data_IF_945246975184
#
_entry.id   IF_945246975184
#
_cell.length_a   1.000
_cell.length_b   1.000
_cell.length_c   1.000
_cell.angle_alpha   90.00
_cell.angle_beta   90.00
_cell.angle_gamma   90.00
#
_symmetry.space_group_name_H-M   'P 1'
#
loop_
_entity.id
_entity.type
_entity.pdbx_description
1 polymer ?
#
# COMPACT_ATOMS: atom_id res chain seq x y z
N UNK A 1 20.99 -56.70 -14.35
CA UNK A 1 19.78 -55.71 -13.99
C UNK A 1 18.71 -55.13 -15.03
N UNK A 2 17.80 -56.09 -15.46
CA UNK A 2 16.75 -55.52 -16.16
C UNK A 2 15.85 -54.51 -15.64
N UNK A 3 15.93 -53.43 -15.91
CA UNK A 3 15.07 -52.38 -15.65
C UNK A 3 13.65 -52.76 -16.22
N UNK A 4 12.69 -52.83 -15.37
CA UNK A 4 10.97 -53.85 -15.92
C UNK A 4 10.63 -52.63 -16.09
N UNK A 5 10.25 -52.02 -17.53
CA UNK A 5 9.60 -50.95 -18.39
C UNK A 5 8.33 -51.27 -17.89
N UNK A 6 7.98 -52.40 -17.32
CA UNK A 6 6.38 -52.16 -16.68
C UNK A 6 6.10 -51.03 -15.44
N UNK A 7 7.41 -51.27 -14.73
CA UNK A 7 6.89 -50.16 -13.63
C UNK A 7 6.95 -48.72 -14.32
N UNK A 8 7.79 -48.70 -15.04
CA UNK A 8 7.52 -46.70 -15.97
C UNK A 8 6.22 -46.76 -16.47
N UNK A 9 6.06 -47.57 -16.86
CA UNK A 9 4.88 -47.82 -17.48
C UNK A 9 3.42 -47.46 -16.16
N UNK A 10 3.60 -48.22 -15.21
CA UNK A 10 2.48 -48.23 -13.80
C UNK A 10 2.76 -46.96 -13.38
N UNK A 11 3.59 -46.24 -13.20
CA UNK A 11 4.24 -44.72 -12.32
C UNK A 11 3.37 -43.95 -13.08
N UNK A 12 3.55 -43.64 -14.54
CA UNK A 12 2.89 -43.12 -15.72
C UNK A 12 1.34 -43.18 -15.40
N UNK A 13 0.50 -44.25 -15.45
CA UNK A 13 -0.19 -43.87 -15.62
C UNK A 13 -0.92 -43.62 -13.88
N UNK A 14 -0.53 -43.93 -12.96
CA UNK A 14 -0.75 -43.60 -11.75
C UNK A 14 -0.64 -42.09 -11.42
N UNK A 15 0.22 -41.67 -12.29
CA UNK A 15 0.42 -39.81 -12.25
C UNK A 15 -0.63 -39.21 -12.67
N UNK A 16 -1.10 -39.87 -14.08
CA UNK A 16 -2.31 -39.66 -14.92
C UNK A 16 -3.51 -39.79 -14.25
N UNK A 17 -3.85 -40.76 -13.47
CA UNK A 17 -5.34 -40.86 -12.51
C UNK A 17 -5.08 -40.30 -11.49
N UNK A 18 -4.17 -40.04 -10.94
CA UNK A 18 -4.00 -39.26 -9.51
C UNK A 18 -4.23 -37.76 -10.18
N UNK A 19 -3.75 -37.32 -10.96
CA UNK A 19 -3.83 -35.63 -11.72
C UNK A 19 -5.51 -36.17 -12.04
N UNK A 20 -6.74 -37.35 -12.44
CA UNK A 20 -7.64 -36.79 -12.82
C UNK A 20 -8.75 -36.76 -11.89
N UNK A 21 -8.62 -36.52 -10.48
CA UNK A 21 -9.67 -35.63 -9.89
C UNK A 21 -9.52 -34.53 -9.63
N UNK A 22 -8.68 -33.06 -10.51
CA UNK A 22 -8.36 -31.72 -10.02
C UNK A 22 -9.39 -31.42 -11.39
N UNK A 23 -9.73 -32.05 -12.28
CA UNK A 23 -10.48 -31.11 -13.44
C UNK A 23 -12.12 -31.67 -13.91
N UNK A 24 -12.55 -32.52 -12.49
CA UNK A 24 -14.32 -32.46 -12.45
C UNK A 24 -13.93 -31.19 -11.12
N UNK A 25 -14.08 -29.50 -11.74
CA UNK A 25 -14.22 -28.60 -11.00
C UNK A 25 -15.84 -28.79 -11.65
N UNK A 26 -16.97 -28.56 -10.35
CA UNK A 26 -18.37 -28.61 -10.42
C UNK A 26 -18.27 -27.38 -11.86
N UNK A 27 -19.00 -27.91 -13.63
CA UNK A 27 -19.06 -26.90 -13.69
C UNK A 27 -19.84 -25.43 -13.51
N UNK A 28 -18.47 -24.50 -13.26
CA UNK A 28 -19.56 -23.20 -12.41
C UNK A 28 -20.30 -23.05 -13.10
N UNK A 29 -21.56 -23.18 -12.47
CA UNK A 29 -23.05 -22.29 -12.67
C UNK A 29 -22.58 -20.81 -12.65
N UNK A 30 -22.80 -20.28 -13.59
CA UNK A 30 -22.51 -18.58 -13.25
C UNK A 30 -23.59 -17.95 -12.53
N UNK A 31 -22.76 -17.32 -11.11
CA UNK A 31 -23.63 -16.92 -10.19
C UNK A 31 -25.14 -16.58 -11.02
N UNK A 32 -26.12 -17.41 -10.09
CA UNK A 32 -27.49 -16.73 -10.88
C UNK A 32 -27.81 -15.51 -9.64
N UNK A 33 -27.36 -14.38 -10.43
CA UNK A 33 -27.66 -13.05 -9.48
C UNK A 33 -29.72 -13.11 -10.01
N UNK A 34 -29.97 -13.53 -8.69
CA UNK A 34 -32.02 -12.92 -8.61
C UNK A 34 -32.23 -11.43 -9.24
N UNK A 35 -31.49 -10.73 -8.60
CA UNK A 35 -31.21 -9.02 -8.82
C UNK A 35 -30.11 -8.41 -9.15
N UNK A 36 -29.70 -7.64 -9.81
CA UNK A 36 -28.59 -6.45 -10.16
C UNK A 36 -29.13 -5.05 -10.18
N UNK A 37 -28.30 -4.49 -9.26
CA UNK A 37 -27.81 -3.24 -8.80
C UNK A 37 -26.74 -2.69 -9.40
N UNK A 38 -26.84 -0.83 -10.61
CA UNK A 38 -26.49 -0.59 -11.34
C UNK A 38 -26.60 0.71 -11.29
N UNK A 39 -25.61 1.66 -11.33
CA UNK A 39 -25.18 3.02 -10.99
C UNK A 39 -26.10 3.90 -12.04
N UNK A 40 -27.03 4.91 -11.61
CA UNK A 40 -27.68 5.36 -12.27
C UNK A 40 -27.85 6.55 -12.60
N UNK A 41 -27.63 7.53 -11.75
CA UNK A 41 -27.66 8.83 -11.54
C UNK A 41 -26.90 9.50 -10.33
N UNK A 42 -25.79 10.56 -10.63
CA UNK A 42 -25.17 11.18 -9.61
C UNK A 42 -25.71 12.59 -9.13
N UNK A 43 -25.94 12.77 -7.92
CA UNK A 43 -26.75 14.09 -7.16
C UNK A 43 -25.63 14.60 -6.14
N UNK A 44 -24.86 16.12 -6.37
CA UNK A 44 -24.19 16.13 -5.29
C UNK A 44 -22.82 15.07 -5.12
N UNK A 45 -22.35 14.72 -6.14
CA UNK A 45 -21.66 13.80 -6.25
C UNK A 45 -21.51 12.07 -5.47
N UNK A 46 -23.32 12.19 -5.08
CA UNK A 46 -23.53 10.61 -4.48
C UNK A 46 -24.08 9.96 -5.66
N UNK A 47 -23.44 8.67 -6.10
CA UNK A 47 -23.63 8.14 -6.86
C UNK A 47 -25.25 7.33 -6.42
N UNK A 48 -26.23 7.39 -7.08
CA UNK A 48 -26.97 6.09 -6.68
C UNK A 48 -27.23 4.72 -8.18
N UNK A 49 -27.57 3.90 -7.52
CA UNK A 49 -28.46 2.98 -7.62
C UNK A 49 -29.72 2.23 -7.88
N UNK A 50 -29.92 1.66 -9.19
CA UNK A 50 -31.18 1.02 -9.66
C UNK A 50 -31.22 -0.36 -10.25
N UNK A 51 -32.34 -1.27 -10.41
CA UNK A 51 -32.40 -2.52 -10.65
C UNK A 51 -32.03 -2.07 -12.03
N UNK A 52 -31.59 -3.13 -12.64
CA UNK A 52 -31.04 -3.27 -14.34
C UNK A 52 -32.25 -3.16 -14.70
N UNK A 53 -32.42 -2.37 -15.68
CA UNK A 53 -33.52 -2.07 -16.59
C UNK A 53 -34.98 -2.07 -16.28
N UNK A 54 -34.49 -1.36 -14.81
CA UNK A 54 -35.65 -0.66 -13.96
C UNK A 54 -35.39 0.64 -13.28
N UNK A 55 -36.80 1.50 -13.16
CA UNK A 55 -36.49 2.56 -11.75
C UNK A 55 -36.49 2.32 -10.57
N UNK A 56 -36.52 1.14 -10.29
CA UNK A 56 -36.87 0.78 -8.76
C UNK A 56 -35.11 0.95 -7.89
N UNK A 57 -35.21 1.25 -6.72
CA UNK A 57 -34.14 1.75 -6.28
C UNK A 57 -33.34 0.71 -5.15
N UNK A 58 -33.82 0.00 -5.19
CA UNK A 58 -33.79 -1.35 -4.28
C UNK A 58 -33.93 -2.53 -5.03
N UNK A 59 -33.41 -3.52 -4.85
CA UNK A 59 -33.59 -4.92 -5.14
C UNK A 59 -34.43 -5.48 -3.63
N UNK A 60 -35.86 -5.88 -3.92
CA UNK A 60 -36.95 -6.50 -2.66
C UNK A 60 -37.34 -7.92 -3.34
N UNK A 61 -37.50 -8.56 -2.19
CA UNK A 61 -38.04 -10.16 -2.32
C UNK A 61 -38.83 -10.39 -1.19
N UNK A 62 -39.28 -11.64 -0.98
CA UNK A 62 -39.49 -12.29 0.38
C UNK A 62 -39.14 -13.13 0.36
N UNK A 63 -38.36 -14.01 1.26
CA UNK A 63 -37.41 -15.46 1.53
C UNK A 63 -38.54 -15.86 2.70
N UNK A 64 -38.94 -17.18 1.72
CA UNK A 64 -39.91 -18.33 2.29
C UNK A 64 -39.15 -18.92 3.15
N UNK A 65 -38.59 -19.13 4.61
CA UNK A 65 -37.62 -20.51 4.43
C UNK A 65 -38.31 -22.02 4.19
N UNK A 66 -38.32 -22.62 3.81
CA UNK A 66 -39.14 -24.29 3.22
C UNK A 66 -39.06 -24.42 4.20
N UNK A 67 -39.99 -25.77 4.63
CA UNK A 67 -39.91 -26.54 6.18
C UNK A 67 -38.26 -27.30 6.42
N UNK A 68 -37.49 -27.33 5.27
CA UNK A 68 -35.95 -27.95 5.63
C UNK A 68 -35.28 -27.05 5.00
N UNK A 69 -34.59 -25.92 4.48
CA UNK A 69 -33.73 -25.46 4.37
C UNK A 69 -33.17 -24.06 4.06
N UNK A 70 -33.98 -23.47 4.12
CA UNK A 70 -33.73 -21.43 4.14
C UNK A 70 -33.95 -21.08 3.05
N UNK A 71 -33.80 -20.26 2.55
CA UNK A 71 -33.82 -19.48 0.99
C UNK A 71 -32.98 -18.28 1.35
N UNK A 72 -31.99 -18.48 -0.18
CA UNK A 72 -31.20 -17.84 -0.51
C UNK A 72 -31.24 -16.80 -1.52
N UNK A 73 -30.78 -15.75 -1.57
CA UNK A 73 -30.91 -14.38 -2.46
C UNK A 73 -29.87 -13.75 -2.19
N UNK A 74 -29.65 -13.44 -4.10
CA UNK A 74 -27.81 -12.89 -4.34
C UNK A 74 -28.23 -11.88 -4.87
N UNK A 75 -27.93 -10.52 -4.57
CA UNK A 75 -28.15 -9.37 -5.42
C UNK A 75 -26.46 -8.69 -5.37
N UNK A 76 -26.27 -8.89 -7.08
CA UNK A 76 -25.23 -8.33 -7.38
C UNK A 76 -25.17 -6.70 -7.43
N UNK A 77 -23.87 -5.79 -7.40
CA UNK A 77 -24.30 -4.88 -7.37
C UNK A 77 -22.80 -4.61 -8.47
N UNK A 78 -23.22 -4.05 -9.75
CA UNK A 78 -22.16 -3.64 -10.61
C UNK A 78 -21.34 -2.44 -10.27
N UNK A 79 -20.17 -2.59 -10.05
CA UNK A 79 -19.38 -1.38 -10.25
C UNK A 79 -18.37 -1.57 -11.07
N UNK A 80 -17.34 -1.96 -11.94
CA UNK A 80 -16.76 -2.42 -12.86
C UNK A 80 -17.42 -1.72 -14.34
N UNK A 81 -16.82 -1.82 -15.16
CA UNK A 81 -17.36 -1.12 -16.31
C UNK A 81 -18.00 -0.20 -16.62
N UNK A 82 -18.60 0.78 -15.58
CA UNK A 82 -18.85 1.97 -15.40
C UNK A 82 -18.70 3.32 -15.39
N UNK A 83 -18.37 3.92 -15.79
CA UNK A 83 -17.68 5.14 -15.99
C UNK A 83 -18.39 6.50 -14.55
N UNK A 84 -19.49 5.45 -13.34
CA UNK A 84 -19.92 6.54 -12.21
C UNK A 84 -19.42 6.18 -10.93
N UNK A 85 -18.51 4.96 -11.03
CA UNK A 85 -17.99 4.52 -10.20
C UNK A 85 -16.30 4.24 -10.09
N UNK A 86 -15.40 4.84 -9.35
CA UNK A 86 -14.14 4.78 -9.38
C UNK A 86 -13.59 4.13 -8.18
N UNK A 87 -12.46 4.03 -8.13
CA UNK A 87 -11.77 3.94 -6.66
C UNK A 87 -11.25 4.95 -6.31
N UNK A 88 -11.43 5.17 -5.08
CA UNK A 88 -11.76 5.92 -3.79
C UNK A 88 -13.01 6.75 -3.69
N UNK A 89 -13.82 5.64 -3.83
CA UNK A 89 -15.17 5.71 -3.41
C UNK A 89 -15.64 4.70 -2.38
N UNK A 90 -16.69 5.27 -1.75
CA UNK A 90 -17.48 4.72 -0.45
C UNK A 90 -18.67 3.73 -0.78
N UNK A 91 -18.27 2.74 -0.71
CA UNK A 91 -19.79 2.43 -1.22
C UNK A 91 -20.59 1.57 0.36
N UNK A 92 -22.03 2.13 0.54
CA UNK A 92 -22.93 2.03 1.25
C UNK A 92 -24.32 0.99 0.69
N UNK A 93 -24.02 0.10 1.74
CA UNK A 93 -25.02 -0.94 1.07
C UNK A 93 -25.84 -1.04 2.45
N UNK A 94 -27.26 -0.91 2.06
CA UNK A 94 -27.89 -0.99 3.06
C UNK A 94 -29.10 -2.04 2.75
N UNK A 95 -28.91 -2.80 4.41
CA UNK A 95 -29.65 -4.38 3.94
C UNK A 95 -30.77 -4.05 5.48
N UNK A 96 -31.83 -3.87 4.40
CA UNK A 96 -33.30 -3.89 5.20
C UNK A 96 -34.12 -5.67 5.26
N UNK A 97 -34.10 -5.79 6.42
CA UNK A 97 -34.62 -7.55 7.02
C UNK A 97 -35.99 -6.89 7.48
N UNK A 98 -37.44 -7.52 7.17
CA UNK A 98 -38.29 -7.33 7.93
C UNK A 98 -39.42 -8.63 8.26
N UNK A 99 -39.78 -9.64 9.41
CA UNK A 99 -40.53 -9.99 9.79
C UNK A 99 -41.72 -10.16 9.45
N UNK A 100 -42.21 -10.96 8.69
CA UNK A 100 -43.38 -10.67 7.94
C UNK A 100 -44.82 -12.08 8.66
N UNK A 101 -44.50 -12.70 8.64
CA UNK A 101 -45.18 -14.40 9.39
C UNK A 101 -43.86 -15.07 10.12
N UNK A 102 -45.04 -16.01 10.84
CA UNK A 102 -44.95 -17.12 11.89
C UNK A 102 -43.81 -16.70 12.54
N UNK A 103 -42.75 -17.28 13.70
CA UNK A 103 -42.47 -17.37 14.54
C UNK A 103 -41.45 -16.62 14.33
N UNK A 104 -40.20 -16.48 15.38
CA UNK A 104 -38.82 -15.40 15.17
C UNK A 104 -38.08 -16.30 13.95
N UNK A 105 -37.18 -15.38 13.17
CA UNK A 105 -36.69 -16.03 12.20
C UNK A 105 -35.14 -15.71 12.24
N UNK A 106 -34.36 -16.94 12.17
CA UNK A 106 -32.47 -15.96 12.15
C UNK A 106 -32.73 -15.57 10.60
N UNK A 107 -32.04 -14.97 10.61
CA UNK A 107 -31.11 -14.69 9.13
C UNK A 107 -29.88 -14.58 9.06
N UNK A 108 -29.37 -14.55 8.09
CA UNK A 108 -27.65 -14.01 7.67
C UNK A 108 -27.96 -13.06 6.43
N UNK A 109 -26.82 -12.01 6.31
CA UNK A 109 -26.74 -10.76 5.97
C UNK A 109 -24.95 -11.14 5.41
N UNK A 110 -24.33 -11.06 4.15
CA UNK A 110 -22.90 -11.28 3.63
C UNK A 110 -22.83 -10.30 2.76
N UNK A 111 -21.76 -9.49 2.42
CA UNK A 111 -21.10 -9.35 1.35
C UNK A 111 -19.95 -9.39 1.24
N UNK A 112 -19.31 -9.15 -0.17
CA UNK A 112 -18.21 -9.99 -0.38
C UNK A 112 -17.91 -9.34 -1.94
N UNK A 113 -16.87 -9.97 -2.51
CA UNK A 113 -16.27 -9.81 -4.27
C UNK A 113 -16.93 -10.65 -5.10
N UNK A 114 -17.83 -10.08 -6.28
CA UNK A 114 -18.33 -11.32 -6.95
C UNK A 114 -17.41 -12.15 -7.42
N UNK A 115 -16.00 -11.94 -7.63
CA UNK A 115 -15.00 -13.06 -7.74
C UNK A 115 -15.52 -14.26 -6.19
N UNK A 116 -15.98 -14.29 -4.89
CA UNK A 116 -16.37 -15.40 -4.22
C UNK A 116 -15.68 -14.88 -2.49
N UNK A 117 -15.98 -15.65 -1.93
CA UNK A 117 -16.00 -15.08 -0.44
C UNK A 117 -16.63 -13.89 0.29
N UNK A 118 -16.43 -13.61 1.35
CA UNK A 118 -17.27 -12.47 2.67
C UNK A 118 -16.46 -11.48 3.25
N UNK A 119 -16.26 -10.80 2.90
CA UNK A 119 -15.53 -9.49 3.72
C UNK A 119 -16.19 -9.47 5.18
N UNK A 120 -17.56 -9.50 5.17
CA UNK A 120 -18.20 -8.91 6.30
C UNK A 120 -19.55 -9.71 6.28
N UNK A 121 -20.16 -10.20 7.52
CA UNK A 121 -21.51 -10.78 7.64
C UNK A 121 -22.29 -10.21 9.04
N UNK A 122 -23.60 -10.63 9.25
CA UNK A 122 -24.61 -10.59 10.44
C UNK A 122 -25.07 -11.95 10.31
N UNK A 123 -25.18 -12.26 11.62
CA UNK A 123 -26.17 -13.23 11.24
C UNK A 123 -26.94 -12.56 12.83
N UNK A 124 -28.07 -12.98 13.05
CA UNK A 124 -29.02 -12.35 14.37
C UNK A 124 -30.23 -13.03 13.50
N UNK A 125 -31.48 -13.12 14.70
CA UNK A 125 -32.77 -13.37 15.18
C UNK A 125 -33.29 -12.11 15.33
N UNK A 126 -34.52 -12.03 14.14
CA UNK A 126 -35.32 -10.78 14.27
C UNK A 126 -36.67 -11.93 14.81
N UNK A 127 -37.64 -10.91 15.79
CA UNK A 127 -38.45 -11.25 16.05
C UNK A 127 -39.99 -10.91 15.47
N UNK A 128 -41.42 -11.67 16.15
CA UNK A 128 -41.84 -11.31 15.58
C UNK A 128 -42.59 -9.66 15.27
N UNK A 129 -42.71 -9.34 13.81
CA UNK A 129 -43.09 -7.57 13.50
C UNK A 129 -42.02 -6.90 13.43
N UNK A 130 -41.07 -7.42 13.79
CA UNK A 130 -39.55 -7.08 13.72
C UNK A 130 -38.94 -6.05 12.48
N UNK A 131 -38.27 -5.38 12.28
CA UNK A 131 -36.99 -4.61 11.26
C UNK A 131 -35.96 -4.68 11.47
N UNK A 132 -35.19 -4.40 11.12
CA UNK A 132 -33.74 -4.57 10.96
C UNK A 132 -33.19 -4.09 9.89
N UNK A 133 -32.19 -2.97 10.11
CA UNK A 133 -31.46 -2.23 9.30
C UNK A 133 -29.96 -2.20 9.47
N UNK A 134 -28.93 -3.40 8.29
CA UNK A 134 -27.82 -3.58 8.43
C UNK A 134 -26.90 -2.49 7.02
N UNK A 135 -26.08 -1.84 7.62
CA UNK A 135 -25.26 -1.08 6.79
C UNK A 135 -23.91 -1.59 6.64
N UNK A 136 -23.84 -1.94 5.59
CA UNK A 136 -22.51 -2.36 5.02
C UNK A 136 -21.42 -1.31 4.43
N UNK A 137 -20.78 -0.64 4.69
CA UNK A 137 -19.69 0.42 4.13
C UNK A 137 -18.14 0.03 3.81
N UNK A 138 -18.01 -0.03 2.53
CA UNK A 138 -16.71 -0.52 1.86
C UNK A 138 -15.67 0.39 1.19
N UNK A 139 -14.48 1.15 1.41
CA UNK A 139 -13.90 1.82 0.98
C UNK A 139 -12.97 1.00 -0.24
N UNK A 140 -13.14 1.27 -1.87
CA UNK A 140 -12.67 0.69 -2.97
C UNK A 140 -11.10 1.38 -2.91
N UNK A 141 -10.45 0.79 -2.43
CA UNK A 141 -9.07 0.80 -2.51
C UNK A 141 -8.56 0.95 -4.09
N UNK A 142 -7.53 0.98 -4.68
CA UNK A 142 -6.90 1.23 -5.64
C UNK A 142 -6.23 -0.13 -6.36
N UNK A 143 -6.53 -0.51 -7.02
CA UNK A 143 -6.55 -1.87 -8.12
C UNK A 143 -7.94 -3.10 -7.75
N UNK A 144 -8.60 -2.37 -6.65
CA UNK A 144 -9.80 -3.32 -5.71
C UNK A 144 -11.13 -3.27 -6.25
N UNK A 145 -11.21 -2.48 -7.37
CA UNK A 145 -12.33 -1.67 -7.61
C UNK A 145 -13.01 -3.41 -8.71
N UNK A 146 -14.22 -3.45 -8.46
CA UNK A 146 -14.26 -5.58 -8.29
C UNK A 146 -16.11 -5.25 -8.14
N UNK A 147 -17.36 -5.75 -9.05
CA UNK A 147 -18.24 -5.91 -8.36
C UNK A 147 -18.34 -6.71 -7.37
N UNK A 148 -19.51 -6.12 -6.55
CA UNK A 148 -19.89 -6.69 -5.41
C UNK A 148 -21.46 -8.22 -5.02
N UNK A 149 -20.93 -8.80 -4.18
CA UNK A 149 -22.40 -9.44 -4.21
C UNK A 149 -22.91 -9.55 -2.82
N UNK A 150 -24.23 -8.79 -2.43
CA UNK A 150 -24.75 -8.97 -1.37
C UNK A 150 -25.76 -10.36 -1.16
N UNK A 151 -25.91 -11.37 -0.16
CA UNK A 151 -25.98 -12.29 0.21
C UNK A 151 -27.09 -12.34 1.48
N UNK A 152 -28.36 -12.45 0.96
CA UNK A 152 -29.53 -12.75 2.17
C UNK A 152 -30.05 -14.16 2.23
N UNK A 153 -29.66 -14.48 3.48
CA UNK A 153 -30.85 -15.90 3.80
C UNK A 153 -31.36 -16.02 4.90
N UNK A 154 -32.61 -16.54 4.43
CA UNK A 154 -33.70 -17.13 5.81
C UNK A 154 -32.99 -18.65 6.39
N UNK A 155 -32.40 -18.46 7.81
CA UNK A 155 -32.64 -19.58 8.18
C UNK A 155 -33.38 -20.17 8.95
N UNK A 156 -34.45 -20.70 8.50
CA UNK A 156 -35.58 -21.15 9.53
C UNK A 156 -35.32 -22.69 9.67
N UNK A 157 -35.94 -22.47 11.50
CA UNK A 157 -35.77 -24.30 11.80
C UNK A 157 -36.91 -25.37 11.17
N UNK A 158 -36.34 -26.87 11.18
CA UNK A 158 -38.05 -27.68 10.42
C UNK A 158 -39.37 -26.67 10.82
N UNK A 159 -39.10 -27.00 12.48
CA UNK A 159 -40.63 -26.62 13.02
C UNK A 159 -40.92 -24.91 13.56
N UNK A 160 -40.28 -24.46 12.64
CA UNK A 160 -40.50 -22.86 12.72
C UNK A 160 -40.32 -22.08 11.64
N UNK A 161 -41.65 -22.43 10.58
CA UNK A 161 -41.01 -21.59 9.49
C UNK A 161 -41.24 -20.03 9.43
N UNK A 162 -40.63 -19.25 8.89
CA UNK A 162 -40.37 -18.00 8.70
C UNK A 162 -40.01 -17.39 7.42
N UNK A 163 -40.95 -15.89 7.35
CA UNK A 163 -40.95 -15.19 6.14
C UNK A 163 -40.75 -14.29 6.26
N UNK A 164 -39.32 -13.94 5.59
CA UNK A 164 -38.71 -12.70 5.89
C UNK A 164 -38.91 -11.65 4.87
N UNK A 165 -39.58 -10.51 4.78
CA UNK A 165 -38.75 -9.45 3.67
C UNK A 165 -37.72 -9.01 3.42
N UNK A 166 -36.51 -8.72 2.50
CA UNK A 166 -35.79 -7.76 2.33
C UNK A 166 -35.77 -6.94 1.53
N UNK A 167 -34.68 -5.80 1.73
CA UNK A 167 -34.53 -5.08 1.00
C UNK A 167 -33.47 -4.43 0.48
N UNK A 168 -32.25 -4.58 -0.26
CA UNK A 168 -31.15 -4.23 -0.65
C UNK A 168 -30.96 -3.18 -1.80
N UNK A 169 -30.30 -1.82 -0.85
CA UNK A 169 -30.05 -0.75 -1.59
C UNK A 169 -28.58 -0.24 -1.43
N UNK A 170 -28.23 0.40 -2.62
CA UNK A 170 -26.55 0.75 -2.64
C UNK A 170 -26.61 2.09 -3.10
N UNK A 171 -25.56 3.19 -2.32
CA UNK A 171 -25.12 4.65 -2.93
C UNK A 171 -23.46 4.68 -2.99
N UNK A 172 -23.21 5.20 -3.75
CA UNK A 172 -21.18 5.54 -3.64
C UNK A 172 -21.22 6.76 -3.32
N UNK A 173 -20.47 6.90 -2.50
CA UNK A 173 -19.74 8.81 -2.29
C UNK A 173 -18.51 8.68 -2.52
N UNK A 174 -17.75 9.85 -3.56
CA UNK A 174 -16.41 9.95 -3.31
C UNK A 174 -15.74 10.30 -2.52
N UNK A 175 -15.03 9.64 -1.92
CA UNK A 175 -14.00 9.96 -0.93
C UNK A 175 -12.44 10.17 -1.08
N UNK A 176 -12.20 10.40 -2.53
CA UNK A 176 -11.17 10.22 -3.30
C UNK A 176 -9.68 11.04 -2.43
N UNK A 177 -8.71 10.03 -2.41
CA UNK A 177 -7.38 10.27 -2.44
C UNK A 177 -6.48 12.00 -2.74
N UNK A 178 -6.31 12.55 -2.17
CA UNK A 178 -5.74 14.08 -2.76
C UNK A 178 -4.97 13.40 -4.25
N UNK A 179 -5.80 14.85 -5.26
CA UNK A 179 -5.79 14.61 -6.61
C UNK A 179 -4.60 15.81 -6.58
N UNK A 180 -4.44 16.33 -5.57
CA UNK A 180 -3.33 17.85 -6.15
C UNK A 180 -1.65 17.39 -5.02
N UNK A 181 -0.75 17.54 -5.74
CA UNK A 181 0.36 18.02 -4.63
C UNK A 181 0.96 19.37 -5.06
N UNK A 182 1.93 19.85 -4.16
CA UNK A 182 1.81 21.00 -3.96
C UNK A 182 3.55 21.05 -3.64
N UNK A 183 4.16 21.25 -4.81
CA UNK A 183 5.86 21.48 -4.76
C UNK A 183 6.16 22.57 -4.73
N UNK A 184 7.07 23.29 -3.68
CA UNK A 184 7.69 24.65 -3.42
C UNK A 184 9.04 24.58 -3.45
N UNK A 185 9.60 25.15 -4.14
CA UNK A 185 11.39 25.32 -4.36
C UNK A 185 11.64 26.20 -3.65
N UNK A 186 13.27 26.06 -3.25
CA UNK A 186 13.57 27.54 -2.11
C UNK A 186 13.39 28.53 -2.85
N UNK A 187 13.58 29.32 -4.43
CA UNK A 187 13.33 30.07 -4.72
C UNK A 187 12.15 30.90 -4.99
N UNK A 188 10.79 30.24 -4.13
CA UNK A 188 9.38 30.60 -3.98
C UNK A 188 8.53 30.04 -5.27
N UNK A 189 9.06 29.59 -6.21
CA UNK A 189 8.24 29.38 -7.02
C UNK A 189 7.33 27.38 -6.14
N UNK A 190 5.53 27.89 -6.70
CA UNK A 190 5.11 26.87 -6.53
C UNK A 190 4.41 26.10 -7.90
N UNK A 191 4.60 24.70 -7.52
CA UNK A 191 3.77 24.26 -8.81
C UNK A 191 2.69 22.97 -8.15
N UNK A 192 1.61 23.17 -8.52
CA UNK A 192 0.57 22.05 -8.33
C UNK A 192 0.90 21.05 -9.16
N UNK A 193 1.25 20.01 -9.12
CA UNK A 193 0.70 18.35 -9.65
C UNK A 193 -0.34 17.66 -9.53
N UNK A 194 -1.16 17.53 -10.62
CA UNK A 194 -2.47 16.68 -10.44
C UNK A 194 -2.42 15.40 -11.00
N UNK A 195 -3.04 14.73 -10.26
CA UNK A 195 -3.17 13.14 -10.53
C UNK A 195 -4.40 12.25 -9.44
N UNK A 196 -5.31 11.96 -10.26
CA UNK A 196 -6.79 11.29 -9.95
C UNK A 196 -5.92 9.91 -8.80
N UNK A 197 -4.86 9.22 -9.13
CA UNK A 197 -4.42 8.59 -7.77
C UNK A 197 -3.00 8.30 -7.76
N UNK A 198 -2.82 9.34 -6.32
CA UNK A 198 -1.26 9.41 -6.06
C UNK A 198 -0.83 8.49 -4.74
N UNK A 199 -1.87 8.02 -4.04
CA UNK A 199 -1.65 7.16 -2.64
C UNK A 199 -1.72 5.69 -2.92
N UNK A 200 -2.65 5.47 -3.39
CA UNK A 200 -3.19 3.81 -3.32
C UNK A 200 -2.59 3.11 -4.62
N UNK A 201 -1.33 2.70 -3.95
CA UNK A 201 -0.95 1.41 -4.24
C UNK A 201 -0.62 0.12 -3.75
N UNK A 202 -0.80 -1.31 -4.32
CA UNK A 202 -1.01 -2.31 -3.30
C UNK A 202 1.01 -2.43 -2.56
N UNK A 203 0.98 -2.63 -1.40
CA UNK A 203 2.33 -2.75 -0.84
C UNK A 203 3.18 -3.37 -1.40
N UNK A 204 3.24 -3.55 -3.16
CA UNK A 204 4.29 -4.31 -3.77
C UNK A 204 5.00 -2.70 -4.22
N UNK A 205 5.88 -2.05 -3.74
CA UNK A 205 6.56 -1.17 -3.74
C UNK A 205 7.68 -1.54 -5.25
N UNK A 206 7.87 -2.70 -5.60
CA UNK A 206 8.57 -3.05 -7.00
C UNK A 206 7.91 -2.45 -7.96
N UNK A 207 6.91 -2.63 -8.02
CA UNK A 207 5.14 -2.13 -9.01
C UNK A 207 5.18 -0.79 -9.38
N UNK A 208 6.25 0.28 -8.42
CA UNK A 208 5.97 1.58 -8.54
C UNK A 208 7.12 1.82 -9.44
N UNK A 209 6.89 2.45 -10.32
CA UNK A 209 7.66 2.88 -11.85
C UNK A 209 6.87 4.47 -12.31
N UNK A 210 8.21 5.31 -12.85
CA UNK A 210 7.65 6.53 -13.49
C UNK A 210 6.55 6.51 -14.48
N UNK A 211 5.48 7.05 -13.80
CA UNK A 211 3.78 7.41 -14.35
C UNK A 211 3.17 6.63 -14.13
N UNK A 212 2.79 5.29 -13.16
CA UNK A 212 2.35 4.45 -12.15
C UNK A 212 1.64 5.69 -11.10
N UNK A 213 0.96 5.36 -10.69
CA UNK A 213 0.21 5.51 -9.25
C UNK A 213 1.23 5.57 -8.01
N UNK A 214 1.12 6.39 -7.31
CA UNK A 214 2.02 6.58 -5.96
C UNK A 214 3.24 7.17 -6.33
N UNK A 215 3.76 7.53 -8.03
CA UNK A 215 4.96 8.10 -8.47
C UNK A 215 4.70 9.70 -7.70
N UNK A 216 5.29 10.14 -7.35
CA UNK A 216 4.57 11.97 -6.51
C UNK A 216 5.81 12.74 -7.44
N UNK A 217 6.84 12.45 -8.31
CA UNK A 217 7.79 13.05 -8.69
C UNK A 217 7.69 13.04 -10.35
N UNK A 218 7.22 13.85 -11.48
CA UNK A 218 7.63 13.45 -12.40
C UNK A 218 9.37 14.47 -12.57
N UNK A 219 9.51 14.84 -11.11
CA UNK A 219 10.70 15.87 -11.31
C UNK A 219 11.45 15.67 -10.33
N UNK A 220 12.92 15.54 -10.14
CA UNK A 220 13.86 15.25 -8.73
C UNK A 220 13.65 16.55 -7.49
N UNK A 221 12.84 16.26 -6.69
CA UNK A 221 13.28 16.92 -5.72
C UNK A 221 14.59 17.69 -5.18
N UNK A 222 15.05 18.84 -5.02
CA UNK A 222 16.21 19.31 -4.94
C UNK A 222 16.15 19.74 -3.65
N UNK A 223 17.34 20.27 -2.73
CA UNK A 223 17.82 20.18 -1.64
C UNK A 223 17.23 22.32 -1.76
N UNK A 224 16.66 22.06 -0.31
CA UNK A 224 15.68 23.73 -0.36
C UNK A 224 14.49 23.45 -0.77
N UNK A 225 13.71 22.72 -1.59
CA UNK A 225 12.64 21.60 -1.82
C UNK A 225 11.29 21.15 -1.01
N UNK A 226 9.94 21.68 -0.92
CA UNK A 226 8.70 20.97 -0.22
C UNK A 226 7.99 20.40 -1.22
N UNK A 227 7.69 19.26 -0.51
CA UNK A 227 6.31 18.79 -1.75
C UNK A 227 5.22 18.47 -0.13
N UNK A 228 3.80 18.86 -0.47
CA UNK A 228 2.76 18.63 0.57
C UNK A 228 1.89 17.83 -0.05
N UNK A 229 1.34 16.56 0.68
CA UNK A 229 -0.15 16.50 -0.02
C UNK A 229 -1.52 15.62 0.83
N UNK A 230 -1.85 15.50 0.90
CA UNK A 230 -3.36 14.68 1.63
C UNK A 230 -3.36 13.37 1.32
N UNK A 231 -3.88 12.35 1.98
CA UNK A 231 -4.51 11.36 1.93
C UNK A 231 -4.79 10.67 2.76
N UNK A 232 -5.75 9.72 2.32
CA UNK A 232 -6.89 9.08 3.45
C UNK A 232 -6.09 7.47 3.77
N UNK A 233 -6.37 7.15 4.21
CA UNK A 233 -5.80 5.77 5.21
C UNK A 233 -7.26 5.18 5.61
N UNK A 234 -8.27 4.05 5.68
CA UNK A 234 -8.78 3.41 6.64
C UNK A 234 -8.74 1.97 7.15
N UNK A 235 -9.90 2.08 8.30
CA UNK A 235 -9.04 1.11 9.33
C UNK A 235 -10.22 -0.05 9.17
N UNK A 236 -10.82 -1.40 9.08
CA UNK A 236 -11.56 -2.32 9.61
C UNK A 236 -12.73 -2.09 10.68
N UNK A 237 -13.91 -1.26 10.92
CA UNK A 237 -14.55 -1.37 11.66
C UNK A 237 -16.04 -1.67 11.90
N UNK A 238 -16.73 -2.25 13.21
CA UNK A 238 -17.71 -2.59 13.56
C UNK A 238 -18.22 -2.20 14.55
N UNK A 239 -19.34 -1.18 14.50
CA UNK A 239 -20.32 -0.62 15.38
C UNK A 239 -21.95 -2.02 15.10
N UNK A 240 -21.54 -2.69 15.99
CA UNK A 240 -22.75 -3.81 16.54
C UNK A 240 -23.75 -2.57 16.81
N UNK A 241 -23.65 -2.15 17.50
CA UNK A 241 -25.16 -1.01 18.45
C UNK A 241 -25.47 -0.05 17.37
N UNK A 242 -24.79 0.55 16.06
CA UNK A 242 -25.87 0.43 14.76
C UNK A 242 -25.87 0.07 14.08
N UNK A 243 -25.46 -1.09 13.93
CA UNK A 243 -25.43 -2.54 12.96
C UNK A 243 -24.89 -2.14 11.57
N UNK A 244 -23.28 -1.50 11.29
CA UNK A 244 -22.92 -0.68 11.33
C UNK A 244 -21.79 -1.68 10.72
N UNK A 245 -21.25 -2.14 9.65
CA UNK A 245 -19.90 -3.04 9.12
C UNK A 245 -19.42 -2.54 8.04
N UNK A 246 -18.00 -2.05 8.83
CA UNK A 246 -17.31 -0.88 7.79
C UNK A 246 -15.54 -1.81 7.05
N UNK A 247 -15.51 -1.68 5.95
CA UNK A 247 -14.37 -2.97 5.44
C UNK A 247 -13.87 -1.99 4.50
N UNK A 248 -12.40 -2.45 4.57
CA UNK A 248 -11.35 -1.61 3.99
C UNK A 248 -10.22 -2.20 4.16
N UNK A 249 -9.43 -2.81 2.79
CA UNK A 249 -7.90 -3.27 3.01
C UNK A 249 -6.63 -2.06 2.59
N UNK A 250 -7.41 -1.10 2.32
CA UNK A 250 -6.77 0.63 2.69
C UNK A 250 -6.20 0.74 3.88
N UNK A 251 -4.82 0.59 4.19
CA UNK A 251 -4.15 0.48 5.78
C UNK A 251 -2.78 1.38 5.14
N UNK A 252 -2.60 1.07 4.36
CA UNK A 252 -1.02 1.35 3.93
C UNK A 252 -0.49 2.10 2.41
N UNK A 253 -0.48 3.44 2.51
CA UNK A 253 -0.07 3.83 0.99
C UNK A 253 1.65 3.83 1.14
N UNK A 254 2.16 3.88 -0.11
CA UNK A 254 3.13 3.76 -0.96
C UNK A 254 3.07 4.79 -1.55
N UNK A 255 4.25 5.12 -1.58
CA UNK A 255 5.25 6.73 -2.23
C UNK A 255 6.56 6.38 -2.91
N UNK A 256 6.81 6.85 -4.19
CA UNK A 256 7.88 6.73 -4.56
C UNK A 256 8.28 8.50 -4.88
N UNK A 257 9.20 8.89 -4.63
CA UNK A 257 10.28 10.28 -4.25
C UNK A 257 11.14 9.93 -5.01
N UNK A 258 11.40 10.79 -6.20
CA UNK A 258 12.56 10.97 -6.85
C UNK A 258 13.54 12.38 -5.92
N UNK A 259 14.79 12.57 -5.55
CA UNK A 259 15.09 13.20 -4.52
C UNK A 259 16.91 13.22 -4.94
N UNK A 260 17.02 14.56 -5.37
CA UNK A 260 18.64 14.76 -5.96
C UNK A 260 19.56 14.07 -4.17
N UNK A 261 20.62 13.23 -4.41
CA UNK A 261 21.63 12.61 -3.63
C UNK A 261 22.71 13.76 -3.87
N UNK A 262 22.74 14.60 -2.55
CA UNK A 262 23.54 16.01 -2.23
C UNK A 262 24.27 15.39 -0.80
N UNK A 263 25.53 15.16 -0.59
CA UNK A 263 26.08 14.74 0.42
C UNK A 263 26.13 15.73 1.39
N UNK A 264 25.41 14.75 2.95
CA UNK A 264 24.62 15.61 4.42
C UNK A 264 23.17 16.32 4.19
N UNK A 265 23.15 16.16 2.44
CA UNK A 265 21.32 16.74 2.81
C UNK A 265 20.72 15.90 3.42
N UNK A 266 19.57 16.31 4.13
CA UNK A 266 18.71 15.52 4.71
C UNK A 266 17.45 15.64 4.60
N UNK A 267 16.28 14.43 4.08
CA UNK A 267 15.51 14.27 3.52
C UNK A 267 14.24 13.67 5.30
N UNK A 268 13.57 14.61 5.52
CA UNK A 268 12.80 14.97 6.37
C UNK A 268 11.46 14.29 5.94
N UNK A 269 10.54 13.39 6.23
CA UNK A 269 9.38 13.11 6.34
C UNK A 269 8.23 13.06 7.22
N UNK A 270 7.32 14.08 7.36
CA UNK A 270 6.07 14.41 8.35
C UNK A 270 4.64 14.04 8.01
N UNK A 271 4.08 13.09 8.06
CA UNK A 271 2.72 12.50 8.27
C UNK A 271 2.37 12.98 9.33
N UNK A 272 1.08 13.82 9.15
CA UNK A 272 -0.04 13.94 10.65
C UNK A 272 -1.20 13.57 10.26
N UNK A 273 -2.25 12.84 10.81
CA UNK A 273 -4.05 12.69 10.95
C UNK A 273 -4.31 14.01 11.46
N UNK A 274 -5.28 13.97 10.51
CA UNK A 274 -6.62 14.91 11.00
C UNK A 274 -7.07 14.44 12.19
N UNK A 275 -7.15 13.29 12.30
CA UNK A 275 -8.24 12.79 13.39
C UNK A 275 -7.32 12.55 14.63
N UNK A 276 -7.73 12.63 15.85
CA UNK A 276 -6.75 12.82 17.00
C UNK A 276 -6.85 11.67 18.01
N UNK A 277 -7.80 10.56 17.41
CA UNK A 277 -7.59 9.40 17.91
C UNK A 277 -6.53 8.22 16.78
N UNK A 278 -6.11 9.12 15.70
CA UNK A 278 -5.36 7.89 14.75
C UNK A 278 -3.69 8.06 15.31
N UNK A 279 -3.41 7.07 15.07
CA UNK A 279 -2.26 6.79 15.22
C UNK A 279 -1.32 6.39 13.64
N UNK A 280 -0.58 7.29 13.28
CA UNK A 280 0.64 6.59 12.06
C UNK A 280 1.60 6.09 12.31
N UNK A 281 2.07 5.42 11.25
CA UNK A 281 3.81 5.64 11.21
C UNK A 281 4.05 5.55 9.97
N UNK A 282 5.59 6.16 9.58
CA UNK A 282 6.24 6.55 8.31
C UNK A 282 7.63 5.48 8.32
N UNK A 283 7.57 4.71 7.36
CA UNK A 283 8.79 4.12 7.10
C UNK A 283 9.54 4.43 5.31
N UNK A 284 10.38 5.12 5.54
CA UNK A 284 11.66 5.39 4.11
C UNK A 284 12.32 3.94 3.79
N UNK A 285 12.03 3.48 2.68
CA UNK A 285 12.83 2.48 1.75
C UNK A 285 13.67 2.64 0.91
N UNK A 286 14.65 1.87 1.08
CA UNK A 286 15.69 1.85 -0.52
C UNK A 286 14.68 1.76 -1.66
N UNK A 287 15.80 2.17 -2.78
CA UNK A 287 14.67 1.03 -4.42
C UNK A 287 14.74 -0.07 -4.36
N UNK A 288 15.32 -1.05 -3.36
CA UNK A 288 14.99 -2.64 -3.24
C UNK A 288 14.17 -3.27 -2.22
N UNK A 289 13.95 -2.14 -1.43
CA UNK A 289 12.75 -2.23 -0.95
C UNK A 289 13.47 -2.46 0.73
N UNK A 290 14.15 -1.98 1.29
CA UNK A 290 14.95 -2.32 2.70
C UNK A 290 14.89 -1.52 2.85
N UNK A 291 14.49 -1.10 4.22
CA UNK A 291 14.00 -0.15 5.43
C UNK A 291 15.31 0.21 5.77
N UNK A 292 15.42 1.98 5.29
CA UNK A 292 16.21 2.75 5.78
C UNK A 292 15.97 3.39 7.15
N UNK A 293 14.98 4.25 7.42
CA UNK A 293 14.49 4.36 8.60
C UNK A 293 12.74 4.13 9.04
N UNK A 294 12.10 3.95 10.01
CA UNK A 294 11.09 4.09 10.79
C UNK A 294 10.66 4.96 11.97
N UNK A 295 9.64 5.40 11.77
CA UNK A 295 9.06 6.27 13.06
C UNK A 295 7.69 5.85 13.16
N UNK A 296 6.91 5.71 14.65
CA UNK A 296 5.97 6.27 14.49
C UNK A 296 5.39 7.30 15.28
N UNK A 297 4.00 7.78 15.04
CA UNK A 297 4.27 9.41 15.92
C UNK A 297 3.25 8.70 17.07
N UNK A 298 2.87 9.45 18.47
CA UNK A 298 1.67 9.69 19.09
C UNK A 298 0.39 9.81 18.39
N UNK A 299 -0.49 9.31 19.08
CA UNK A 299 -1.86 9.16 19.10
C UNK A 299 -2.23 10.74 18.49
N UNK A 300 -2.88 11.03 17.66
CA UNK A 300 -3.20 12.23 17.29
C UNK A 300 -1.99 13.27 16.75
N UNK A 301 -0.76 12.85 17.07
CA UNK A 301 0.40 13.89 16.42
C UNK A 301 1.58 13.33 15.03
N UNK A 302 2.24 14.11 14.96
CA UNK A 302 2.80 13.71 13.98
C UNK A 302 3.99 12.73 14.28
N UNK A 303 4.03 11.69 13.03
CA UNK A 303 4.59 10.77 12.69
C UNK A 303 6.15 11.56 11.71
N UNK A 304 7.27 11.65 12.46
CA UNK A 304 8.57 12.35 11.90
C UNK A 304 9.48 11.54 11.79
N UNK A 305 10.11 10.70 9.95
CA UNK A 305 11.47 10.35 10.17
C UNK A 305 11.92 10.91 9.70
N UNK A 306 13.57 10.57 9.04
CA UNK A 306 14.91 11.52 8.74
C UNK A 306 15.60 10.41 8.35
N UNK A 307 16.39 10.72 7.41
CA UNK A 307 17.42 10.30 6.51
C UNK A 307 18.27 10.97 5.90
N UNK A 308 19.80 10.96 6.60
CA UNK A 308 21.35 11.46 5.60
C UNK A 308 21.54 11.19 4.77
N UNK A 309 21.41 11.57 3.45
CA UNK A 309 22.69 11.42 2.55
C UNK A 309 24.05 11.42 2.75
N UNK A 310 24.26 10.09 2.71
CA UNK A 310 25.71 9.86 2.79
C UNK A 310 26.80 9.82 1.48
N UNK A 311 28.00 10.60 1.48
CA UNK A 311 29.03 10.18 0.27
C UNK A 311 28.88 8.87 -0.97
N UNK A 312 28.33 8.05 -0.38
CA UNK A 312 28.32 6.65 -0.95
C UNK A 312 26.67 6.25 -1.08
N UNK A 313 25.81 7.41 -0.96
CA UNK A 313 24.44 7.32 -0.81
C UNK A 313 24.05 8.11 -2.42
N UNK A 314 23.74 7.04 -3.36
CA UNK A 314 23.54 7.03 -4.90
C UNK A 314 22.17 6.60 -4.90
N UNK A 315 21.33 6.07 -4.01
CA UNK A 315 19.73 6.54 -4.03
C UNK A 315 19.24 7.14 -3.90
N UNK A 316 18.63 8.26 -6.01
CA UNK A 316 17.71 9.11 -5.80
C UNK A 316 16.47 8.66 -5.67
N UNK A 317 16.08 7.36 -5.65
CA UNK A 317 14.63 7.29 -5.54
C UNK A 317 14.67 6.37 -3.82
N UNK A 318 13.62 7.20 -3.32
CA UNK A 318 13.46 6.66 -2.10
C UNK A 318 11.77 6.06 -1.86
N UNK A 319 11.52 5.19 -1.08
CA UNK A 319 10.03 5.02 -0.78
C UNK A 319 9.61 5.44 0.08
N UNK A 320 8.32 5.59 0.42
CA UNK A 320 7.80 6.54 1.54
C UNK A 320 6.61 6.01 2.01
N UNK A 321 6.26 4.89 2.79
CA UNK A 321 5.25 3.86 3.23
C UNK A 321 4.98 4.75 4.65
N UNK A 322 3.55 5.24 4.49
CA UNK A 322 2.60 5.69 5.41
C UNK A 322 1.81 4.41 6.11
N UNK A 323 1.52 4.44 7.42
CA UNK A 323 0.64 3.01 7.37
C UNK A 323 -0.25 3.13 8.65
N UNK A 324 -1.25 3.45 9.11
CA UNK A 324 -2.31 3.86 9.72
C UNK A 324 -2.43 2.63 11.07
N UNK A 325 -1.97 2.69 12.06
CA UNK A 325 -1.50 2.13 12.63
C UNK A 325 -2.89 1.62 13.72
N UNK A 326 -3.63 2.73 14.43
CA UNK A 326 -4.57 3.02 15.13
C UNK A 326 -5.48 4.08 14.57
N UNK A 327 -7.21 3.97 15.07
CA UNK A 327 -7.85 4.68 14.88
C UNK A 327 -9.12 4.33 15.57
N UNK A 328 -9.88 5.29 15.79
CA UNK A 328 -11.21 5.15 15.87
C UNK A 328 -11.90 5.44 15.08
N UNK A 329 -11.93 6.22 14.15
CA UNK A 329 -12.57 6.65 12.76
C UNK A 329 -12.51 5.39 11.94
N UNK A 330 -13.71 5.56 10.75
CA UNK A 330 -13.39 4.17 9.54
C UNK A 330 -12.35 4.71 8.71
N UNK A 331 -12.51 6.21 8.49
CA UNK A 331 -11.44 6.97 7.39
C UNK A 331 -10.47 7.87 8.20
N UNK A 332 -9.68 7.85 7.59
CA UNK A 332 -8.75 8.68 8.89
C UNK A 332 -7.89 9.53 7.22
N UNK A 333 -8.17 10.70 7.52
CA UNK A 333 -7.27 11.85 6.71
C UNK A 333 -6.11 12.07 7.16
N UNK A 334 -5.41 12.13 6.14
CA UNK A 334 -3.24 12.80 6.89
C UNK A 334 -3.08 13.77 5.56
N UNK A 335 -2.19 14.59 6.17
CA UNK A 335 -1.30 15.53 5.82
C UNK A 335 0.47 14.92 5.87
N UNK A 336 0.75 14.54 4.39
CA UNK A 336 2.12 14.53 4.29
C UNK A 336 3.07 15.55 4.04
N UNK A 337 3.96 15.82 4.56
CA UNK A 337 4.70 17.09 4.19
C UNK A 337 6.77 16.02 3.85
N UNK A 338 7.45 16.94 3.40
CA UNK A 338 8.17 16.00 2.59
C UNK A 338 9.17 17.54 2.33
N UNK A 339 10.66 17.02 3.47
CA UNK A 339 11.39 18.59 3.08
C UNK A 339 12.80 17.98 2.88
N UNK A 340 13.73 18.57 1.33
CA UNK A 340 14.93 17.73 1.59
C UNK A 340 15.68 19.18 1.77
N UNK A 341 16.18 19.23 3.17
CA UNK A 341 17.07 20.01 3.81
C UNK A 341 18.75 20.46 3.52
N UNK A 342 19.06 21.64 3.00
CA UNK A 342 20.50 21.40 2.17
C UNK A 342 21.36 21.13 3.66
N UNK A 343 22.49 20.56 2.77
CA UNK A 343 23.65 20.54 3.42
C UNK A 343 24.22 21.90 4.67
N UNK A 344 24.61 21.85 5.47
CA UNK A 344 24.97 22.55 6.74
C UNK A 344 25.93 22.79 5.50
N UNK A 345 26.48 24.67 5.72
CA UNK A 345 27.25 25.55 4.71
C UNK A 345 28.76 24.63 5.12
N UNK A 346 30.08 24.47 4.33
CA UNK A 346 31.41 24.01 5.36
C UNK A 346 31.61 24.92 6.40
N UNK A 347 32.38 24.97 7.49
CA UNK A 347 32.88 25.63 8.68
C UNK A 347 33.64 26.59 7.58
N UNK A 348 33.65 27.84 7.75
CA UNK A 348 34.53 28.72 7.00
C UNK A 348 35.37 28.51 7.74
N UNK A 349 36.80 27.76 7.20
CA UNK A 349 37.71 27.61 7.63
C UNK A 349 38.53 29.39 7.37
N UNK A 350 38.76 29.47 8.67
CA UNK A 350 39.73 30.65 8.81
C UNK A 350 40.88 30.77 7.67
N UNK A 351 40.94 32.11 6.90
CA UNK A 351 41.89 32.06 6.02
C UNK A 351 43.20 31.61 6.79
N UNK A 352 43.66 30.22 6.27
CA UNK A 352 45.06 29.53 6.68
C UNK A 352 45.91 30.43 6.52
N UNK A 353 46.60 31.48 7.34
CA UNK A 353 47.62 31.80 6.96
C UNK A 353 48.79 30.68 6.72
N UNK A 354 48.98 30.83 5.22
CA UNK A 354 49.92 30.42 4.79
C UNK A 354 51.17 31.17 5.57
N UNK A 355 51.67 30.95 6.20
CA UNK A 355 53.16 31.09 6.81
C UNK A 355 53.90 30.98 5.35
N UNK A 356 54.90 32.17 4.93
CA UNK A 356 55.21 31.85 3.61
C UNK A 356 56.31 30.87 3.88
N UNK A 357 56.38 29.53 3.94
CA UNK A 357 57.78 28.35 4.27
C UNK A 357 59.14 29.52 3.70
N UNK A 358 59.89 30.36 4.18
CA UNK A 358 61.07 31.03 3.49
C UNK A 358 61.53 29.72 2.46
N UNK A 359 61.82 30.14 1.39
CA UNK A 359 62.48 29.81 0.19
C UNK A 359 63.72 28.67 0.45
N UNK A 360 64.55 29.48 1.67
CA UNK A 360 65.56 28.88 2.17
C UNK A 360 65.48 27.70 2.89
N UNK A 361 64.40 27.11 4.00
CA UNK A 361 63.91 26.24 4.59
C UNK A 361 63.74 25.11 3.43
N UNK A 362 62.44 25.13 2.29
CA UNK A 362 62.87 24.62 1.51
C UNK A 362 63.86 24.11 0.46
N UNK A 363 65.05 24.67 0.20
CA UNK A 363 66.37 24.23 -0.38
C UNK A 363 66.90 23.69 0.92
N UNK A 364 66.74 23.69 2.16
CA UNK A 364 67.23 23.42 3.31
C UNK A 364 66.87 21.83 3.46
N UNK A 365 65.28 21.41 2.99
CA UNK A 365 64.89 20.00 3.33
C UNK A 365 65.48 19.50 1.51
N UNK A 366 65.35 19.91 0.94
CA UNK A 366 65.47 19.20 -0.72
C UNK A 366 66.56 18.74 -0.47
N UNK A 367 68.00 19.79 -0.20
CA UNK A 367 69.05 19.23 -0.22
C UNK A 367 69.30 18.15 0.80
N UNK A 368 68.52 18.13 2.01
CA UNK A 368 68.84 17.47 2.96
C UNK A 368 68.61 15.83 2.56
N UNK A 369 67.17 15.88 1.95
CA UNK A 369 66.84 14.78 1.04
C UNK A 369 67.58 14.26 0.58
N UNK A 370 67.85 14.88 -0.89
CA UNK A 370 68.67 14.46 -1.86
C UNK A 370 70.19 13.92 -0.86
N UNK A 371 70.85 14.64 0.13
CA UNK A 371 71.80 14.02 0.38
C UNK A 371 71.56 12.57 0.69
N UNK A 372 70.53 12.35 2.24
CA UNK A 372 70.07 10.75 2.56
C UNK A 372 69.60 9.84 1.40
N UNK A 373 68.89 10.37 0.00
CA UNK A 373 68.84 9.18 -0.98
C UNK A 373 70.07 8.91 -1.59
N UNK A 374 71.30 9.99 -1.89
CA UNK A 374 72.79 9.87 -2.62
C UNK A 374 73.43 8.63 -1.35
N UNK A 375 73.40 8.75 -0.31
CA UNK A 375 73.85 8.21 0.79
C UNK A 375 73.67 6.74 0.84
N UNK A 376 72.27 6.37 0.82
CA UNK A 376 71.19 5.37 0.78
C UNK A 376 72.05 4.46 -0.55
N UNK A 377 71.70 5.09 -1.53
CA UNK A 377 72.71 4.78 -2.73
C UNK A 377 73.69 3.83 -2.73
N UNK A 378 74.60 4.76 -2.10
CA UNK A 378 75.93 4.67 -2.45
C UNK A 378 76.43 3.25 -1.00
N UNK A 379 75.77 3.32 0.15
CA UNK A 379 75.81 2.26 0.80
C UNK A 379 75.07 1.16 0.41
N UNK A 380 73.85 0.95 -0.57
CA UNK A 380 72.82 0.09 -1.41
C UNK A 380 74.26 -0.22 -2.79
N UNK A 381 75.03 0.03 -3.18
CA UNK A 381 76.39 0.05 -3.82
C UNK A 381 77.12 -0.47 -3.03
N UNK A 382 77.80 -0.31 -2.04
CA UNK A 382 78.82 -0.99 -1.36
C UNK A 382 78.67 -2.23 -0.78
N UNK A 383 77.04 -2.46 -0.36
CA UNK A 383 76.47 -3.63 0.18
C UNK A 383 76.49 -4.36 -1.08
N UNK A 384 75.86 -4.08 -2.06
CA UNK A 384 75.81 -5.11 -2.89
C UNK A 384 77.25 -5.60 -3.83
N UNK A 385 78.17 -4.72 -3.68
CA UNK A 385 79.55 -5.22 -4.02
C UNK A 385 79.77 -6.20 -3.24
N UNK A 386 79.95 -6.03 -2.18
CA UNK A 386 80.26 -7.11 -0.87
C UNK A 386 79.42 -8.21 -1.59
N UNK A 387 78.50 -8.56 -1.43
CA UNK A 387 77.45 -9.43 -1.57
C UNK A 387 77.76 -10.32 -2.64
N UNK A 388 78.12 -9.69 -3.84
CA UNK A 388 78.99 -9.92 -5.16
C UNK A 388 80.07 -11.10 -4.72
N UNK A 389 81.13 -10.41 -4.13
CA UNK A 389 82.18 -11.04 -3.36
C UNK A 389 81.96 -12.07 -2.79
N UNK A 390 80.80 -12.38 -2.07
CA UNK A 390 80.96 -13.70 -1.20
C UNK A 390 80.28 -14.78 -1.88
N UNK A 391 79.45 -14.68 -3.12
CA UNK A 391 79.19 -16.01 -4.03
C UNK A 391 79.92 -16.09 -4.79
N UNK A 392 81.40 -15.73 -5.23
CA UNK A 392 82.47 -16.65 -6.12
C UNK A 392 83.57 -17.34 -5.43
N UNK A 393 83.21 -17.75 -3.62
CA UNK A 393 84.11 -18.54 -3.73
C UNK A 393 83.14 -20.36 -2.96
N UNK A 394 82.69 -20.81 -3.63
CA UNK A 394 81.62 -21.61 -3.92
C UNK A 394 81.34 -22.95 -4.81
N UNK A 395 82.52 -22.46 -6.47
CA UNK A 395 82.71 -23.08 -7.16
C UNK A 395 84.40 -23.02 -7.48
N UNK A 396 85.21 -24.05 -7.22
CA UNK A 396 85.79 -24.71 -7.74
C UNK A 396 86.66 -25.49 -6.19
#
# INVERSE_FOLDING_TARGET
>A
MRADHVEGALTLALSVLLLLPLTLSPAFSQPSYNCALEPKSVSDGVVSFSVEGKDERSCAGELAGPEFSGETETVLVKLTGTDRVSEGYVIRINVEVRHVRFLAARYFVGYGPASGGIFSSVDDVIREGGRKSITFEHYVSYGELEDLVVVVSSIAFRDTPAVLNYSVSVSAEPRTDAREIVIRSKEGGSITVTNDNWGDVPGDYRALREGVPGYLATRTLQPGSTLELQGWLSMRQTDRDRSTYRFSRDQSDVYLLSVKPVPMARLRVTVTPEDESSRLSVTLRTKDGFPINSTTGPQGGAAVVQMVYSESSRDDKIFVEVNLMESRTFLTRYSMKVEVIEPPPPPELNPQVVVPIPESQVRSIVIGLTLVILSAVVVSAIVGRRKRSREYYWYY
#
